data_IF_758863866422
#
_entry.id   IF_758863866422
#
_cell.length_a   1.000
_cell.length_b   1.000
_cell.length_c   1.000
_cell.angle_alpha   90.00
_cell.angle_beta   90.00
_cell.angle_gamma   90.00
#
_symmetry.space_group_name_H-M   'P 1'
#
loop_
_entity.id
_entity.type
_entity.pdbx_description
1 polymer ?
#
# COMPACT_ATOMS: atom_id res chain seq x y z
N UNK A 1 49.39 -21.75 -22.99
CA UNK A 1 48.40 -22.49 -22.34
C UNK A 1 47.32 -21.34 -22.36
N UNK A 2 47.53 -20.45 -23.32
CA UNK A 2 46.96 -19.10 -23.38
C UNK A 2 44.95 -19.44 -23.92
N UNK A 3 44.97 -20.70 -24.21
CA UNK A 3 43.05 -20.74 -25.11
C UNK A 3 42.38 -20.66 -23.92
N UNK A 4 42.72 -21.40 -22.99
CA UNK A 4 42.30 -22.47 -21.47
C UNK A 4 40.63 -21.54 -20.91
N UNK A 5 41.84 -20.06 -20.79
CA UNK A 5 40.94 -18.81 -20.16
C UNK A 5 40.20 -18.16 -20.80
N UNK A 6 40.29 -17.92 -21.97
CA UNK A 6 39.09 -17.10 -22.98
C UNK A 6 37.61 -18.46 -23.20
N UNK A 7 38.52 -19.92 -23.06
CA UNK A 7 36.93 -20.86 -23.14
C UNK A 7 36.34 -20.58 -21.54
N UNK A 8 37.20 -20.38 -20.66
CA UNK A 8 36.13 -20.55 -19.30
C UNK A 8 35.59 -19.18 -19.35
N UNK A 9 35.85 -18.49 -19.62
CA UNK A 9 35.25 -16.79 -19.56
C UNK A 9 34.15 -16.84 -20.63
N UNK A 10 33.98 -17.73 -21.68
CA UNK A 10 33.19 -17.51 -22.72
C UNK A 10 31.93 -18.74 -21.86
N UNK A 11 32.47 -20.09 -21.02
CA UNK A 11 31.40 -20.57 -20.84
C UNK A 11 30.37 -19.82 -19.48
N UNK A 12 31.47 -19.11 -18.50
CA UNK A 12 30.89 -18.22 -17.40
C UNK A 12 29.49 -17.20 -18.44
N UNK A 13 30.35 -16.21 -19.49
CA UNK A 13 29.06 -15.11 -19.78
C UNK A 13 28.18 -16.00 -20.52
N UNK A 14 28.52 -16.95 -21.10
CA UNK A 14 26.97 -18.09 -21.78
C UNK A 14 26.32 -18.45 -20.23
N UNK A 15 26.31 -18.72 -19.55
CA UNK A 15 25.49 -18.91 -18.43
C UNK A 15 25.13 -18.32 -17.38
N UNK A 16 25.53 -16.86 -17.69
CA UNK A 16 25.12 -15.75 -17.15
C UNK A 16 23.73 -15.31 -17.87
N UNK A 17 24.06 -15.18 -19.24
CA UNK A 17 23.22 -14.65 -19.84
C UNK A 17 21.47 -15.60 -20.21
N UNK A 18 22.23 -16.62 -20.36
CA UNK A 18 20.46 -17.83 -19.90
C UNK A 18 20.24 -17.76 -18.56
N UNK A 19 21.02 -17.54 -17.63
CA UNK A 19 20.18 -17.15 -16.41
C UNK A 19 19.42 -16.29 -16.17
N UNK A 20 19.61 -14.84 -16.76
CA UNK A 20 19.31 -13.28 -16.93
C UNK A 20 18.32 -13.69 -18.03
N UNK A 21 18.17 -14.51 -19.12
CA UNK A 21 16.84 -14.45 -20.03
C UNK A 21 16.16 -15.48 -19.09
N UNK A 22 16.50 -16.49 -18.26
CA UNK A 22 15.63 -17.57 -17.93
C UNK A 22 14.70 -16.87 -16.67
N UNK A 23 15.93 -15.37 -15.87
CA UNK A 23 14.55 -15.25 -14.78
C UNK A 23 13.97 -14.09 -15.75
N UNK A 24 14.28 -13.79 -16.72
CA UNK A 24 13.19 -12.50 -17.63
C UNK A 24 12.17 -13.12 -17.48
N UNK A 25 12.28 -14.24 -18.48
CA UNK A 25 11.13 -15.26 -19.28
C UNK A 25 10.22 -15.71 -18.24
N UNK A 26 10.88 -15.58 -16.80
CA UNK A 26 9.59 -16.21 -15.49
C UNK A 26 9.35 -14.63 -15.29
N UNK A 27 9.92 -13.76 -15.59
CA UNK A 27 8.97 -12.57 -15.06
C UNK A 27 8.14 -12.01 -16.29
N UNK A 28 7.91 -12.78 -17.53
CA UNK A 28 7.22 -12.21 -19.04
C UNK A 28 6.16 -13.42 -18.54
N UNK A 29 6.53 -14.69 -18.19
CA UNK A 29 5.12 -15.60 -18.51
C UNK A 29 4.36 -15.42 -17.50
N UNK A 30 4.61 -14.54 -16.34
CA UNK A 30 3.25 -14.05 -15.39
C UNK A 30 2.69 -13.38 -15.51
N UNK A 31 3.52 -12.48 -16.41
CA UNK A 31 2.06 -11.45 -17.38
C UNK A 31 0.99 -12.03 -17.97
N UNK A 32 1.80 -12.88 -18.78
CA UNK A 32 0.89 -13.67 -20.21
C UNK A 32 -0.28 -15.02 -19.66
N UNK A 33 -0.33 -15.52 -18.45
CA UNK A 33 -0.97 -16.18 -18.00
C UNK A 33 -2.45 -15.97 -17.43
N UNK A 34 -2.38 -14.52 -17.19
CA UNK A 34 -3.54 -13.20 -17.01
C UNK A 34 -4.02 -13.06 -18.43
N UNK A 35 -4.29 -13.43 -19.70
CA UNK A 35 -4.57 -13.58 -20.82
C UNK A 35 -4.77 -14.21 -21.71
N UNK A 36 -4.72 -15.71 -21.07
CA UNK A 36 -5.37 -16.32 -21.84
C UNK A 36 -6.79 -17.07 -21.27
N UNK A 37 -7.51 -15.97 -21.30
CA UNK A 37 -9.40 -16.24 -21.71
C UNK A 37 -9.69 -16.00 -22.40
N UNK A 38 -9.95 -16.47 -23.90
CA UNK A 38 -10.32 -16.47 -25.48
C UNK A 38 -11.31 -15.55 -25.04
N UNK A 39 -11.23 -14.26 -25.33
CA UNK A 39 -12.42 -13.37 -25.76
C UNK A 39 -12.84 -13.18 -27.04
N UNK A 40 -14.40 -13.01 -27.73
CA UNK A 40 -15.01 -13.02 -28.78
C UNK A 40 -14.17 -12.35 -29.70
N UNK A 41 -14.29 -12.12 -31.11
CA UNK A 41 -13.93 -11.38 -31.86
C UNK A 41 -14.18 -10.47 -31.93
N UNK A 42 -13.72 -9.10 -31.92
CA UNK A 42 -13.96 -7.49 -32.13
C UNK A 42 -13.15 -6.56 -32.59
N UNK A 43 -13.34 -5.94 -33.40
CA UNK A 43 -12.52 -5.07 -34.93
C UNK A 43 -11.45 -4.66 -34.36
N UNK A 44 -10.44 -4.47 -35.02
CA UNK A 44 -9.31 -4.07 -34.96
C UNK A 44 -9.17 -2.47 -35.42
N UNK A 45 -9.23 -1.75 -34.74
CA UNK A 45 -8.39 -0.10 -35.58
C UNK A 45 -7.44 0.87 -34.73
N UNK A 46 -6.54 0.71 -35.70
CA UNK A 46 -5.14 1.19 -34.83
C UNK A 46 -5.49 2.01 -34.27
N UNK A 47 -4.72 2.78 -33.79
CA UNK A 47 -3.69 3.99 -32.89
C UNK A 47 -2.54 3.99 -32.93
N UNK A 48 -2.19 5.67 -32.71
CA UNK A 48 -0.64 5.74 -32.75
C UNK A 48 -0.29 6.97 -31.50
N UNK A 49 1.11 7.12 -31.70
CA UNK A 49 1.95 6.77 -30.36
C UNK A 49 2.14 8.44 -29.74
N UNK A 50 1.82 7.88 -28.55
CA UNK A 50 2.67 8.75 -27.86
C UNK A 50 2.35 10.81 -27.62
N UNK A 51 1.99 10.59 -26.43
CA UNK A 51 1.72 12.21 -25.59
C UNK A 51 1.68 11.74 -23.87
N UNK A 52 1.69 12.40 -23.05
CA UNK A 52 1.33 12.28 -21.48
C UNK A 52 0.10 12.21 -21.21
N UNK A 53 -0.18 11.07 -20.52
CA UNK A 53 -1.38 10.16 -20.44
C UNK A 53 -2.43 10.91 -19.68
N UNK A 54 -3.22 11.13 -19.91
CA UNK A 54 -4.34 12.26 -19.53
C UNK A 54 -5.29 11.58 -18.24
N UNK A 55 -5.62 12.15 -17.96
CA UNK A 55 -6.68 11.42 -16.54
C UNK A 55 -7.88 10.16 -16.96
N UNK A 56 -7.93 10.69 -18.28
CA UNK A 56 -8.92 9.57 -19.58
C UNK A 56 -8.78 8.33 -18.68
N UNK A 57 -7.25 8.08 -19.21
CA UNK A 57 -6.43 6.47 -18.66
C UNK A 57 -6.60 6.23 -17.53
N UNK A 58 -6.24 7.14 -16.06
CA UNK A 58 -6.98 6.44 -14.92
C UNK A 58 -8.03 6.03 -14.63
N UNK A 59 -9.11 6.97 -15.26
CA UNK A 59 -10.25 6.72 -15.30
C UNK A 59 -10.90 5.14 -15.59
N UNK A 60 -9.97 4.89 -17.05
CA UNK A 60 -10.34 3.42 -17.53
C UNK A 60 -9.66 2.09 -16.51
N UNK A 61 -8.62 2.88 -15.67
CA UNK A 61 -7.85 1.96 -14.63
C UNK A 61 -8.78 1.64 -13.41
N UNK A 62 -9.15 2.27 -12.78
CA UNK A 62 -10.04 2.31 -11.76
C UNK A 62 -11.32 1.57 -12.57
N UNK A 63 -12.06 2.09 -13.19
CA UNK A 63 -13.69 0.99 -13.61
C UNK A 63 -12.81 -0.18 -13.67
N UNK A 64 -11.40 -0.50 -14.84
CA UNK A 64 -11.66 -1.94 -14.90
C UNK A 64 -11.41 -2.82 -13.54
N UNK A 65 -10.41 -1.91 -12.26
CA UNK A 65 -10.10 -2.57 -11.12
C UNK A 65 -10.99 -2.64 -9.85
N UNK A 66 -11.86 -1.66 -10.10
CA UNK A 66 -13.29 -2.20 -9.27
C UNK A 66 -14.37 -3.20 -9.73
N UNK A 67 -13.93 -3.78 -10.80
CA UNK A 67 -15.01 -4.63 -11.22
C UNK A 67 -14.17 -6.06 -10.84
N UNK A 68 -12.84 -5.93 -10.28
CA UNK A 68 -12.44 -7.19 -9.99
C UNK A 68 -12.62 -7.28 -8.02
N UNK A 69 -12.65 -6.17 -7.60
CA UNK A 69 -12.50 -6.34 -5.97
C UNK A 69 -14.18 -6.84 -5.27
N UNK A 70 -15.24 -6.77 -6.07
CA UNK A 70 -16.38 -7.13 -5.69
C UNK A 70 -16.92 -8.36 -5.06
N UNK A 71 -15.69 -9.36 -4.85
CA UNK A 71 -15.96 -10.87 -4.36
C UNK A 71 -15.13 -10.93 -2.78
N UNK A 72 -14.55 -10.07 -1.80
CA UNK A 72 -14.18 -10.01 -0.91
C UNK A 72 -15.03 -9.69 0.24
N UNK A 73 -16.34 -9.90 0.49
CA UNK A 73 -17.11 -9.32 1.04
C UNK A 73 -18.28 -10.42 1.82
N UNK A 74 -17.90 -11.94 1.81
CA UNK A 74 -18.70 -13.61 2.49
C UNK A 74 -17.15 -14.07 2.84
N UNK A 75 -16.71 -14.16 4.26
CA UNK A 75 -16.41 -15.06 5.40
C UNK A 75 -15.48 -14.31 6.53
N UNK A 76 -16.69 -14.54 7.73
CA UNK A 76 -16.54 -14.02 8.51
C UNK A 76 -17.00 -14.71 9.66
N UNK A 77 -17.69 -16.03 10.20
CA UNK A 77 -18.03 -16.57 11.35
C UNK A 77 -17.05 -16.49 11.86
N UNK A 78 -17.41 -16.43 12.89
CA UNK A 78 -17.56 -17.02 14.67
C UNK A 78 -15.89 -17.12 14.74
N UNK A 79 -15.03 -16.18 15.70
CA UNK A 79 -14.19 -16.30 17.03
C UNK A 79 -14.80 -15.67 18.47
N UNK A 80 -14.73 -16.15 19.78
CA UNK A 80 -15.56 -15.85 20.39
C UNK A 80 -14.74 -15.45 21.66
N UNK A 81 -14.19 -14.13 22.22
CA UNK A 81 -14.09 -13.68 23.53
C UNK A 81 -12.71 -12.96 23.38
N UNK A 82 -12.74 -12.33 24.74
CA UNK A 82 -13.32 -11.80 25.78
C UNK A 82 -13.72 -10.15 25.57
N UNK A 83 -14.56 -10.40 26.05
CA UNK A 83 -14.92 -8.82 26.69
C UNK A 83 -14.82 -7.62 27.69
N UNK A 84 -14.06 -6.82 27.03
CA UNK A 84 -13.53 -5.65 28.03
C UNK A 84 -14.38 -4.27 27.57
N UNK A 85 -15.49 -4.31 28.40
CA UNK A 85 -16.19 -3.03 28.85
C UNK A 85 -15.15 -2.32 30.05
N UNK A 86 -15.32 -0.84 29.89
CA UNK A 86 -15.52 -0.36 30.91
C UNK A 86 -17.09 0.52 30.56
N UNK A 87 -17.76 0.27 31.82
CA UNK A 87 -18.68 1.51 31.89
C UNK A 87 -17.99 3.29 31.86
N UNK A 88 -19.07 4.00 31.62
CA UNK A 88 -19.25 5.23 31.81
C UNK A 88 -20.19 6.08 31.12
N UNK A 89 -21.32 6.37 31.84
CA UNK A 89 -22.27 7.64 31.77
C UNK A 89 -22.52 8.35 30.30
N UNK A 90 -23.31 8.92 30.15
CA UNK A 90 -24.50 9.44 29.76
C UNK A 90 -23.97 10.21 28.09
N UNK A 91 -24.08 9.43 27.30
CA UNK A 91 -24.51 10.04 25.86
C UNK A 91 -23.34 9.99 24.88
N UNK A 92 -22.17 10.00 25.44
CA UNK A 92 -20.84 10.10 24.18
C UNK A 92 -20.92 9.22 23.12
N UNK A 93 -21.35 9.30 21.73
CA UNK A 93 -21.44 8.32 20.58
C UNK A 93 -19.70 8.06 20.77
N UNK A 94 -19.87 6.59 19.81
CA UNK A 94 -18.21 5.62 19.77
C UNK A 94 -17.29 6.53 18.67
N UNK A 95 -16.37 6.86 18.43
CA UNK A 95 -15.58 7.16 17.45
C UNK A 95 -15.88 6.82 16.29
N UNK A 96 -16.57 4.99 16.32
CA UNK A 96 -16.91 4.66 14.97
C UNK A 96 -18.08 4.87 14.56
N UNK A 97 -18.90 5.26 15.57
CA UNK A 97 -20.12 5.65 15.47
C UNK A 97 -20.13 7.25 14.97
N UNK A 98 -19.66 8.10 14.89
CA UNK A 98 -19.57 9.29 14.71
C UNK A 98 -18.61 9.46 12.88
N UNK A 99 -17.65 8.31 13.19
CA UNK A 99 -17.14 8.12 11.68
C UNK A 99 -18.39 7.75 10.68
N UNK A 100 -19.01 6.74 10.75
CA UNK A 100 -20.45 6.47 10.17
C UNK A 100 -20.98 7.22 9.87
N UNK A 101 -21.46 8.30 10.81
CA UNK A 101 -22.25 9.53 10.63
C UNK A 101 -21.63 10.45 9.62
N UNK A 102 -20.48 10.86 9.59
CA UNK A 102 -19.35 11.67 8.51
C UNK A 102 -19.96 11.06 7.48
N UNK A 103 -19.13 9.66 7.60
CA UNK A 103 -19.78 8.86 5.94
C UNK A 103 -20.74 8.75 4.67
N UNK A 104 -21.83 8.77 6.02
CA UNK A 104 -23.15 8.55 5.75
C UNK A 104 -23.78 9.87 4.81
N UNK A 105 -23.44 11.49 5.58
CA UNK A 105 -23.11 12.78 5.23
C UNK A 105 -22.05 12.68 4.01
N UNK A 106 -21.54 12.03 3.59
CA UNK A 106 -20.31 12.53 2.71
C UNK A 106 -19.43 13.78 3.07
N UNK A 107 -19.25 13.45 3.89
CA UNK A 107 -18.34 14.73 4.76
C UNK A 107 -17.18 13.69 5.18
N UNK A 108 -16.48 13.49 3.45
CA UNK A 108 -15.25 12.81 3.81
C UNK A 108 -13.88 13.42 4.16
N UNK A 109 -13.71 14.90 4.39
CA UNK A 109 -12.89 15.48 5.11
C UNK A 109 -12.99 15.64 6.92
N UNK A 110 -13.92 15.95 7.06
CA UNK A 110 -14.26 15.92 8.36
C UNK A 110 -14.46 14.29 8.76
N UNK A 111 -14.59 13.05 7.81
CA UNK A 111 -14.35 11.55 8.86
C UNK A 111 -12.77 11.40 8.20
N UNK A 112 -11.98 11.78 7.65
CA UNK A 112 -10.70 11.63 7.40
C UNK A 112 -9.81 12.57 8.70
N UNK A 113 -10.60 13.51 9.50
CA UNK A 113 -9.45 14.42 10.15
C UNK A 113 -10.04 13.32 11.82
N UNK A 114 -11.59 12.98 11.78
CA UNK A 114 -11.52 11.84 12.72
C UNK A 114 -10.73 11.04 12.79
N UNK A 115 -10.22 9.86 11.48
CA UNK A 115 -9.70 9.06 11.62
C UNK A 115 -8.00 9.17 12.32
N UNK A 116 -7.54 10.45 11.51
CA UNK A 116 -6.34 10.89 11.66
C UNK A 116 -6.22 11.24 13.72
N UNK A 117 -7.28 12.02 14.08
CA UNK A 117 -7.22 12.05 15.73
C UNK A 117 -7.40 10.67 16.56
N UNK A 118 -7.17 9.50 15.26
CA UNK A 118 -7.56 8.29 16.36
C UNK A 118 -5.92 7.47 15.97
N UNK A 119 -5.05 8.30 15.55
CA UNK A 119 -3.62 7.15 15.13
C UNK A 119 -2.97 7.11 16.31
N UNK A 120 -2.18 6.61 16.69
CA UNK A 120 -1.71 5.55 16.15
C UNK A 120 -2.64 4.34 16.11
N UNK A 121 -3.84 4.27 15.92
CA UNK A 121 -4.47 2.98 15.77
C UNK A 121 -4.45 1.95 14.76
N UNK A 122 -4.66 1.09 14.46
CA UNK A 122 -4.69 0.30 13.07
C UNK A 122 -6.00 0.29 12.43
N UNK A 123 -6.96 0.02 13.08
CA UNK A 123 -8.11 0.74 12.72
C UNK A 123 -8.60 1.71 12.00
N UNK A 124 -7.49 2.74 12.42
CA UNK A 124 -8.09 4.04 11.81
C UNK A 124 -7.27 4.48 10.75
N UNK A 125 -6.27 3.78 10.57
CA UNK A 125 -4.93 4.20 9.68
C UNK A 125 -6.41 3.09 8.36
N UNK A 126 -6.63 2.07 8.47
CA UNK A 126 -7.38 1.13 7.35
C UNK A 126 -8.89 2.17 7.19
N UNK A 127 -9.33 2.84 8.57
CA UNK A 127 -10.74 3.47 7.87
C UNK A 127 -10.01 5.31 7.19
N UNK A 128 -8.88 5.55 7.33
CA UNK A 128 -8.52 6.69 6.67
C UNK A 128 -8.12 5.86 5.05
N UNK A 129 -7.35 5.08 5.00
CA UNK A 129 -7.53 4.53 3.77
C UNK A 129 -8.41 4.55 2.65
N UNK A 130 -9.75 4.09 3.39
CA UNK A 130 -10.95 3.38 2.77
C UNK A 130 -11.47 4.99 2.32
N UNK A 131 -11.34 6.14 3.02
CA UNK A 131 -11.30 7.59 2.97
C UNK A 131 -10.61 8.32 1.89
N UNK A 132 -9.70 8.04 1.71
CA UNK A 132 -8.73 8.45 0.64
C UNK A 132 -9.19 8.03 -0.53
N UNK A 133 -9.50 6.83 -0.81
CA UNK A 133 -9.74 6.26 -1.99
C UNK A 133 -11.21 6.63 -2.33
N UNK A 134 -12.05 6.95 -1.84
CA UNK A 134 -13.76 7.35 -1.92
C UNK A 134 -12.92 8.63 -2.34
N UNK A 135 -11.97 9.77 -1.51
CA UNK A 135 -11.84 10.79 -2.51
C UNK A 135 -11.22 10.38 -3.79
N UNK A 136 -10.64 10.12 -3.96
CA UNK A 136 -9.63 9.36 -4.87
C UNK A 136 -10.61 9.10 -6.19
N UNK A 137 -11.65 8.58 -5.82
CA UNK A 137 -12.72 8.12 -7.10
C UNK A 137 -13.88 8.94 -7.54
N UNK A 138 -13.75 10.16 -6.44
CA UNK A 138 -14.19 11.43 -6.01
C UNK A 138 -13.90 12.19 -7.63
N UNK A 139 -12.54 12.51 -7.03
CA UNK A 139 -11.77 13.20 -7.67
C UNK A 139 -11.63 12.69 -9.25
N UNK A 140 -10.97 12.17 -9.30
CA UNK A 140 -11.25 10.92 -10.96
C UNK A 140 -12.47 11.53 -11.80
N UNK A 141 -13.57 11.66 -10.90
CA UNK A 141 -14.93 11.28 -11.90
C UNK A 141 -14.93 13.00 -12.26
N UNK A 142 -14.76 13.60 -11.76
CA UNK A 142 -14.45 15.22 -12.10
C UNK A 142 -13.28 15.87 -12.76
N UNK A 143 -12.44 15.03 -13.33
CA UNK A 143 -11.23 15.16 -13.50
C UNK A 143 -10.36 15.86 -12.80
N UNK A 144 -10.25 16.05 -11.98
CA UNK A 144 -9.03 16.97 -10.70
C UNK A 144 -7.63 15.72 -10.62
N UNK A 145 -6.78 16.75 -10.28
CA UNK A 145 -5.92 16.44 -9.47
C UNK A 145 -5.75 15.00 -8.52
N UNK A 146 -5.33 14.07 -8.48
CA UNK A 146 -5.11 13.37 -7.23
C UNK A 146 -4.01 12.96 -5.99
N UNK A 147 -2.53 13.82 -6.67
CA UNK A 147 -1.74 13.48 -6.61
C UNK A 147 -0.83 13.49 -5.36
N UNK A 148 -1.98 15.07 -3.95
CA UNK A 148 -1.85 14.72 -2.75
C UNK A 148 -2.25 13.57 -2.27
N UNK A 149 -3.39 13.20 -2.83
CA UNK A 149 -4.32 12.61 -2.20
C UNK A 149 -3.62 11.29 -2.48
N UNK A 150 -2.98 10.72 -3.57
CA UNK A 150 -2.35 9.20 -3.82
C UNK A 150 -0.67 9.39 -2.66
N UNK A 151 -0.14 10.36 -2.74
CA UNK A 151 1.12 10.34 -1.78
C UNK A 151 0.92 10.56 -0.02
N UNK A 152 -0.79 11.14 0.36
CA UNK A 152 -0.90 11.07 1.33
C UNK A 152 -1.57 9.52 1.78
N UNK A 153 -2.47 8.48 0.79
CA UNK A 153 -2.69 7.50 0.69
C UNK A 153 -1.29 6.74 1.00
N UNK A 154 -0.61 6.89 0.64
CA UNK A 154 0.84 5.53 0.27
C UNK A 154 1.43 6.46 1.43
N UNK A 155 1.82 7.29 1.87
CA UNK A 155 2.36 7.95 3.74
C UNK A 155 1.87 7.17 4.32
N UNK A 156 0.65 6.93 4.25
CA UNK A 156 -0.16 6.77 5.66
C UNK A 156 -0.28 4.82 5.58
N UNK A 157 0.05 4.14 4.47
CA UNK A 157 0.12 3.01 4.24
C UNK A 157 1.38 2.89 5.19
N UNK A 158 1.99 3.35 4.30
CA UNK A 158 3.72 3.09 4.78
C UNK A 158 4.22 3.29 6.67
N UNK A 159 3.46 4.69 7.21
CA UNK A 159 3.53 4.71 8.16
C UNK A 159 2.52 3.09 8.97
N UNK A 160 1.52 3.23 8.79
CA UNK A 160 0.79 2.16 9.13
C UNK A 160 1.56 0.41 9.05
N UNK A 161 2.25 0.18 8.07
CA UNK A 161 3.32 -0.64 7.91
C UNK A 161 4.50 -0.39 8.92
N UNK A 162 5.21 0.51 9.14
CA UNK A 162 6.18 1.36 9.85
C UNK A 162 6.03 0.84 11.76
N UNK A 163 4.58 0.95 11.97
CA UNK A 163 4.56 1.05 13.16
C UNK A 163 3.67 -1.00 13.47
N UNK A 164 3.04 -1.35 12.40
CA UNK A 164 2.11 -2.14 13.05
C UNK A 164 2.78 -4.08 12.14
N UNK A 165 3.73 -3.62 11.17
CA UNK A 165 4.34 -4.95 10.77
C UNK A 165 4.66 -6.02 11.78
N UNK A 166 3.75 -7.35 12.06
CA UNK A 166 3.89 -8.03 12.31
C UNK A 166 5.23 -9.59 12.25
N UNK A 167 5.37 -9.13 10.76
CA UNK A 167 6.84 -10.00 10.20
C UNK A 167 8.24 -10.29 11.42
N UNK A 168 8.45 -9.51 11.91
CA UNK A 168 8.93 -9.92 13.25
C UNK A 168 8.70 -9.97 14.83
N UNK A 169 7.80 -10.78 14.90
CA UNK A 169 7.21 -11.04 16.32
C UNK A 169 7.64 -11.10 17.53
N UNK A 170 8.85 -10.67 17.33
CA UNK A 170 9.94 -10.23 18.51
C UNK A 170 10.10 -8.99 18.60
N UNK A 171 10.14 -7.97 17.53
CA UNK A 171 10.22 -6.33 17.51
C UNK A 171 8.57 -5.22 17.42
N UNK A 172 7.61 -6.22 17.59
CA UNK A 172 6.32 -5.36 16.94
C UNK A 172 6.10 -4.55 18.68
N UNK A 173 5.93 -3.33 18.15
CA UNK A 173 5.51 -2.21 19.65
C UNK A 173 4.57 -2.52 20.33
N UNK A 174 4.68 -3.05 21.36
CA UNK A 174 3.07 -2.78 22.98
C UNK A 174 2.32 -1.95 22.28
N UNK A 175 1.03 -2.30 22.63
CA UNK A 175 0.35 -0.98 22.78
C UNK A 175 0.11 0.09 23.33
N UNK A 176 0.88 -0.37 24.77
CA UNK A 176 1.58 0.86 25.58
C UNK A 176 2.32 1.85 24.72
N UNK A 177 3.18 1.68 24.04
CA UNK A 177 4.61 2.16 23.25
C UNK A 177 4.20 2.67 22.29
N UNK A 178 3.24 2.40 21.74
CA UNK A 178 2.36 2.88 20.27
C UNK A 178 1.70 4.19 21.19
N UNK A 179 0.94 4.29 22.15
CA UNK A 179 0.46 5.60 22.38
C UNK A 179 1.59 6.56 22.81
N UNK A 180 2.26 6.22 23.50
CA UNK A 180 3.28 7.06 23.49
C UNK A 180 4.94 7.55 22.88
N UNK A 181 4.26 6.99 21.31
CA UNK A 181 4.92 7.83 20.87
C UNK A 181 4.62 9.20 19.76
N UNK A 182 5.87 10.01 19.87
CA UNK A 182 5.43 11.18 19.21
C UNK A 182 5.07 11.24 17.39
N UNK A 183 3.56 11.05 17.61
CA UNK A 183 2.86 11.05 16.02
C UNK A 183 3.22 11.83 15.30
N UNK A 184 4.00 12.89 15.56
CA UNK A 184 3.78 14.14 14.84
C UNK A 184 5.35 13.93 14.25
N UNK A 185 6.51 13.57 14.96
CA UNK A 185 7.72 13.17 14.51
C UNK A 185 7.56 12.05 13.05
N UNK A 186 6.76 10.85 13.45
CA UNK A 186 6.42 9.75 12.83
C UNK A 186 5.82 9.99 11.31
N UNK A 187 5.22 11.50 11.71
CA UNK A 187 3.79 11.71 10.40
C UNK A 187 5.19 12.64 9.26
N UNK A 188 6.36 12.77 9.74
CA UNK A 188 7.25 13.86 9.44
C UNK A 188 8.28 12.72 8.34
N UNK A 189 8.83 11.74 8.71
CA UNK A 189 9.42 10.72 8.32
C UNK A 189 9.21 10.24 6.87
N UNK A 190 10.64 10.65 6.33
CA UNK A 190 10.31 10.68 4.13
C UNK A 190 9.77 9.30 4.56
N UNK A 191 8.85 8.99 3.30
CA UNK A 191 8.34 7.78 3.03
C UNK A 191 9.03 7.65 1.43
N UNK A 192 10.04 7.19 0.56
CA UNK A 192 10.23 7.68 -0.58
C UNK A 192 9.99 5.81 -1.66
N UNK A 193 8.92 6.59 -2.72
CA UNK A 193 8.84 5.91 -3.06
C UNK A 193 9.91 4.31 -3.40
N UNK A 194 10.78 5.20 -4.51
CA UNK A 194 11.40 5.03 -5.02
C UNK A 194 12.16 3.43 -4.36
N UNK A 195 12.09 3.44 -2.89
CA UNK A 195 12.90 2.46 -2.18
C UNK A 195 11.71 1.47 -1.80
N UNK A 196 11.06 1.96 -1.12
CA UNK A 196 10.15 1.50 -0.22
C UNK A 196 8.89 0.89 -1.08
N UNK A 197 8.57 1.12 -2.31
CA UNK A 197 7.73 0.23 -3.48
C UNK A 197 6.34 0.53 -2.51
N UNK A 198 5.32 -1.05 -3.07
CA UNK A 198 4.43 -0.78 -2.62
C UNK A 198 3.70 -2.42 -1.73
N UNK A 199 5.18 -3.54 -2.24
CA UNK A 199 4.33 -5.19 -1.96
C UNK A 199 4.81 -5.16 -0.87
N UNK A 200 5.19 -3.98 0.59
CA UNK A 200 5.24 -5.10 1.79
C UNK A 200 4.20 -3.74 2.57
N UNK A 201 3.13 -3.04 1.78
CA UNK A 201 2.21 -2.09 2.24
C UNK A 201 0.95 -3.00 2.12
N UNK A 202 0.32 -3.94 3.56
CA UNK A 202 -0.57 -4.77 3.43
C UNK A 202 -1.99 -4.23 3.42
N UNK A 203 -2.10 -2.73 4.02
CA UNK A 203 -2.96 -1.67 3.88
C UNK A 203 -3.70 -1.38 2.30
N UNK A 204 -2.39 -1.33 1.38
CA UNK A 204 -2.85 -0.99 0.10
C UNK A 204 -3.37 -2.09 -0.69
N UNK A 205 -4.07 -2.20 -1.93
CA UNK A 205 -4.66 -2.70 -2.82
C UNK A 205 -4.10 -2.88 -4.48
N UNK A 206 -4.72 -3.75 -4.57
CA UNK A 206 -4.01 -3.65 -6.14
C UNK A 206 -3.97 -2.68 -6.84
N UNK A 207 -5.46 -1.85 -6.74
CA UNK A 207 -5.99 -0.99 -7.20
C UNK A 207 -5.42 0.19 -7.38
N UNK A 208 -4.42 0.56 -5.65
CA UNK A 208 -3.65 1.63 -5.54
C UNK A 208 -1.93 1.55 -5.98
N UNK A 209 -2.10 -0.06 -6.18
CA UNK A 209 -0.78 -0.08 -6.96
C UNK A 209 -0.31 0.47 -8.45
N UNK A 210 -1.65 0.09 -9.19
CA UNK A 210 -1.71 0.58 -10.26
C UNK A 210 -1.89 2.08 -10.56
N UNK A 211 -2.28 2.44 -9.77
CA UNK A 211 -2.44 4.13 -9.02
C UNK A 211 -1.19 4.65 -9.18
N UNK A 212 0.00 4.29 -8.09
CA UNK A 212 1.44 4.20 -7.96
C UNK A 212 1.95 4.25 -8.71
N UNK A 213 2.15 3.15 -9.63
CA UNK A 213 2.61 2.72 -10.85
C UNK A 213 2.55 3.90 -12.26
N UNK A 214 1.03 4.23 -12.08
CA UNK A 214 1.10 5.37 -13.16
C UNK A 214 1.44 6.80 -12.88
N UNK A 215 1.55 6.65 -11.39
CA UNK A 215 2.19 8.49 -10.62
C UNK A 215 3.43 8.54 -10.97
N UNK A 216 4.24 7.76 -10.50
CA UNK A 216 5.48 7.47 -10.04
C UNK A 216 6.46 6.25 -10.74
N UNK A 217 5.85 6.17 -11.89
CA UNK A 217 6.60 4.43 -12.34
C UNK A 217 6.61 3.43 -11.79
N UNK A 218 7.38 2.13 -12.22
CA UNK A 218 7.63 1.18 -11.15
C UNK A 218 8.82 1.39 -10.33
N UNK A 219 8.92 1.31 -8.70
CA UNK A 219 9.96 1.51 -7.77
C UNK A 219 10.75 0.43 -8.35
N UNK A 220 11.97 0.96 -7.62
CA UNK A 220 13.43 0.45 -7.75
C UNK A 220 13.77 -0.50 -6.80
N UNK A 221 13.02 -0.49 -5.53
CA UNK A 221 13.06 -1.26 -4.47
C UNK A 221 11.43 -1.86 -4.08
N UNK A 222 11.51 -2.86 -3.33
CA UNK A 222 10.36 -2.99 -2.42
C UNK A 222 11.01 -3.28 -1.00
N UNK A 223 11.48 -2.37 -0.18
CA UNK A 223 12.00 -2.39 1.30
C UNK A 223 10.61 -2.78 1.99
N UNK A 224 10.38 -2.84 3.27
CA UNK A 224 9.54 -2.88 4.43
C UNK A 224 9.93 -1.12 5.05
N UNK A 225 8.78 -0.66 5.30
CA UNK A 225 9.15 1.11 6.41
C UNK A 225 10.51 1.07 7.25
N UNK A 226 10.02 -0.62 8.29
CA UNK A 226 11.16 -1.07 9.51
C UNK A 226 12.32 -0.95 9.12
N UNK A 227 12.67 -1.75 8.03
CA UNK A 227 13.89 -1.58 7.83
C UNK A 227 14.83 -0.45 6.84
N UNK A 228 13.80 0.07 6.16
CA UNK A 228 14.68 1.62 6.05
C UNK A 228 14.62 2.70 7.05
N UNK A 229 13.84 2.74 7.71
CA UNK A 229 13.92 3.32 8.94
C UNK A 229 14.52 2.70 10.20
N UNK A 230 15.39 2.00 10.48
CA UNK A 230 16.24 0.29 11.44
C UNK A 230 16.14 1.84 12.59
N UNK A 231 17.04 2.93 11.72
CA UNK A 231 17.77 3.50 13.25
C UNK A 231 16.79 4.35 14.17
N UNK A 232 15.90 4.89 13.14
CA UNK A 232 14.39 5.63 13.94
C UNK A 232 13.94 4.76 14.69
N UNK A 233 13.51 3.88 14.15
CA UNK A 233 12.80 2.36 14.62
C UNK A 233 13.23 1.95 16.08
N UNK A 234 15.15 1.95 16.17
CA UNK A 234 15.69 1.27 16.88
C UNK A 234 15.82 2.27 18.26
N UNK A 235 15.80 4.10 18.28
CA UNK A 235 15.31 4.68 19.24
C UNK A 235 13.95 4.95 19.66
N UNK A 236 12.84 4.85 18.78
CA UNK A 236 11.61 4.37 19.09
C UNK A 236 11.35 3.12 20.38
N UNK A 237 12.29 1.86 19.92
CA UNK A 237 11.87 0.92 20.87
C UNK A 237 12.91 0.88 21.72
N UNK A 238 13.95 1.89 21.66
CA UNK A 238 15.61 1.86 22.78
C UNK A 238 14.91 2.64 24.06
N UNK A 239 14.21 3.67 23.85
CA UNK A 239 13.50 4.71 24.88
C UNK A 239 12.51 4.03 25.43
N UNK A 240 11.42 2.81 25.18
CA UNK A 240 11.17 2.35 24.91
C UNK A 240 11.11 0.97 26.60
N UNK A 241 12.30 0.85 26.89
CA UNK A 241 13.23 0.29 27.90
C UNK A 241 13.77 0.67 28.89
N UNK A 242 13.28 1.45 29.71
CA UNK A 242 14.22 1.88 30.65
C UNK A 242 14.46 0.89 31.83
N UNK A 243 15.70 -0.04 31.98
CA UNK A 243 15.63 -0.73 32.81
C UNK A 243 15.29 -2.07 32.47
N UNK A 244 16.37 -3.09 31.72
CA UNK A 244 16.34 -4.31 32.02
C UNK A 244 17.52 -4.21 33.94
#
# INVERSE_FOLDING_TARGET
MDVVLPLIALLITLTLIVLALHRYQLRANRSSLSKSQPLPPLAYKPREHSAPQSNAQIKQISSAAANLDQNADHNSKHTTGPKIEPHSGAGKKSWTERLRDFKKRGELDSALTLCKSQFPLLGAYSQALIILRAKIKTELSIEQPIESLLEELYHLASLAELLHDQTDKKHGLKPKLLKQQNLQTLTQLPMPYAHLGFENLHLTRVSDHKLFILQWGTPEQHLRPRHFHLNQWQAFTDKASPNS
#
